data_IF_369490199440
#
_entry.id   IF_369490199440
#
_cell.length_a   1.000
_cell.length_b   1.000
_cell.length_c   1.000
_cell.angle_alpha   90.00
_cell.angle_beta   90.00
_cell.angle_gamma   90.00
#
_symmetry.space_group_name_H-M   'P 1'
#
loop_
_entity.id
_entity.type
_entity.pdbx_description
1 polymer ?
#
# COMPACT_ATOMS: atom_id res chain seq x y z
N UNK A 1 -15.47 -67.66 -22.52
CA UNK A 1 -15.10 -66.52 -21.24
C UNK A 1 -13.78 -65.86 -22.26
N UNK A 2 -14.12 -64.25 -22.23
CA UNK A 2 -14.86 -63.38 -21.92
C UNK A 2 -14.56 -62.32 -23.48
N UNK A 3 -15.18 -61.94 -24.11
CA UNK A 3 -14.94 -61.24 -25.21
C UNK A 3 -14.89 -59.66 -24.31
N UNK A 4 -14.14 -58.99 -24.73
CA UNK A 4 -13.65 -57.91 -24.43
C UNK A 4 -14.26 -56.85 -25.31
N UNK A 5 -15.34 -55.85 -24.89
CA UNK A 5 -16.30 -55.20 -25.66
C UNK A 5 -15.07 -53.69 -26.16
N UNK A 6 -14.40 -53.27 -27.17
CA UNK A 6 -13.73 -52.51 -27.84
C UNK A 6 -14.19 -51.44 -28.19
N UNK A 7 -15.61 -51.13 -28.28
CA UNK A 7 -16.22 -50.48 -28.14
C UNK A 7 -17.36 -48.99 -27.42
N UNK A 8 -16.45 -48.99 -26.34
CA UNK A 8 -16.65 -47.68 -25.67
C UNK A 8 -15.40 -46.97 -25.21
N UNK A 9 -14.69 -46.33 -26.73
CA UNK A 9 -13.90 -45.04 -26.64
C UNK A 9 -14.01 -44.67 -27.51
N UNK A 10 -15.55 -43.89 -27.63
CA UNK A 10 -16.33 -43.12 -28.77
C UNK A 10 -16.95 -41.99 -27.94
N UNK A 11 -17.16 -41.45 -27.24
CA UNK A 11 -17.73 -40.13 -26.32
C UNK A 11 -17.28 -39.38 -24.99
N UNK A 12 -15.34 -39.51 -25.07
CA UNK A 12 -15.09 -38.19 -24.72
C UNK A 12 -15.13 -37.54 -25.47
N UNK A 13 -16.51 -36.36 -25.42
CA UNK A 13 -16.62 -34.76 -25.55
C UNK A 13 -15.24 -34.15 -25.96
N UNK A 14 -15.07 -33.92 -27.22
CA UNK A 14 -14.37 -33.27 -27.54
C UNK A 14 -15.42 -32.73 -28.41
N UNK A 15 -15.79 -31.37 -27.17
CA UNK A 15 -16.79 -30.15 -27.83
C UNK A 15 -15.58 -29.08 -28.33
N UNK A 16 -14.81 -29.69 -29.14
CA UNK A 16 -14.50 -28.83 -30.08
C UNK A 16 -15.44 -27.82 -30.01
N UNK A 17 -15.42 -26.94 -29.22
CA UNK A 17 -16.01 -25.67 -29.60
C UNK A 17 -14.93 -24.83 -30.27
N UNK A 18 -15.01 -24.36 -31.42
CA UNK A 18 -14.22 -23.76 -32.37
C UNK A 18 -15.16 -22.14 -31.93
N UNK A 19 -13.67 -21.79 -30.82
CA UNK A 19 -13.98 -20.26 -30.65
C UNK A 19 -13.81 -19.10 -31.96
N UNK A 20 -15.05 -18.62 -32.06
CA UNK A 20 -15.08 -17.54 -32.88
C UNK A 20 -14.00 -16.82 -32.83
N UNK A 21 -12.65 -16.00 -33.84
CA UNK A 21 -11.95 -14.90 -33.79
C UNK A 21 -12.68 -14.10 -33.41
N UNK A 22 -12.51 -13.49 -32.58
CA UNK A 22 -12.76 -11.90 -31.62
C UNK A 22 -12.10 -10.83 -32.45
N UNK A 23 -13.17 -10.35 -33.45
CA UNK A 23 -12.32 -9.17 -34.67
C UNK A 23 -12.73 -7.81 -34.33
N UNK A 24 -13.51 -7.37 -33.09
CA UNK A 24 -13.37 -6.09 -32.10
C UNK A 24 -12.22 -6.43 -31.23
N UNK A 25 -11.62 -5.54 -31.02
CA UNK A 25 -10.97 -5.53 -29.65
C UNK A 25 -11.29 -5.08 -28.51
N UNK A 26 -12.46 -4.37 -28.62
CA UNK A 26 -13.41 -3.94 -27.52
C UNK A 26 -14.48 -5.15 -27.22
N UNK A 27 -14.45 -5.39 -26.03
CA UNK A 27 -15.46 -6.91 -25.97
C UNK A 27 -16.29 -6.15 -24.57
N UNK A 28 -17.28 -6.71 -24.62
CA UNK A 28 -18.01 -6.42 -23.16
C UNK A 28 -18.07 -7.62 -22.91
N UNK A 29 -18.28 -8.13 -21.55
CA UNK A 29 -18.81 -9.56 -20.99
C UNK A 29 -19.26 -9.07 -19.33
N UNK A 30 -20.80 -9.40 -19.64
CA UNK A 30 -21.42 -9.16 -18.15
C UNK A 30 -21.63 -7.35 -18.01
N UNK A 31 -21.02 -7.24 -16.53
CA UNK A 31 -20.51 -6.02 -16.04
C UNK A 31 -19.89 -4.90 -17.09
N UNK A 32 -18.49 -5.59 -17.13
CA UNK A 32 -16.90 -4.80 -17.65
C UNK A 32 -16.79 -5.01 -19.23
N UNK A 33 -16.28 -4.07 -19.67
CA UNK A 33 -15.59 -3.84 -21.18
C UNK A 33 -14.12 -4.13 -21.51
N UNK A 34 -13.73 -4.75 -22.21
CA UNK A 34 -12.01 -5.03 -22.25
C UNK A 34 -11.89 -4.68 -23.44
N UNK A 35 -10.19 -4.37 -23.01
CA UNK A 35 -9.49 -4.07 -24.49
C UNK A 35 -8.53 -5.59 -24.50
N UNK A 36 -8.77 -6.10 -25.75
CA UNK A 36 -8.13 -7.44 -25.76
C UNK A 36 -6.91 -7.67 -26.76
N UNK A 37 -5.63 -8.41 -26.64
CA UNK A 37 -4.45 -8.17 -27.18
C UNK A 37 -4.62 -9.10 -28.45
N UNK A 38 -5.74 -9.86 -28.88
CA UNK A 38 -5.79 -10.91 -29.61
C UNK A 38 -7.30 -11.80 -30.08
N UNK A 39 -7.08 -12.17 -31.15
CA UNK A 39 -8.68 -12.27 -31.91
C UNK A 39 -8.63 -14.33 -31.11
N UNK A 40 -8.12 -14.61 -30.92
CA UNK A 40 -8.08 -16.01 -30.34
C UNK A 40 -7.39 -16.19 -29.15
N UNK A 41 -7.43 -15.60 -27.94
CA UNK A 41 -7.03 -15.25 -26.47
C UNK A 41 -5.60 -14.50 -26.38
N UNK A 42 -5.23 -14.07 -25.05
CA UNK A 42 -4.05 -13.43 -24.72
C UNK A 42 -4.22 -13.14 -23.72
N UNK A 43 -3.91 -11.43 -23.71
CA UNK A 43 -4.17 -10.31 -22.18
C UNK A 43 -5.32 -9.72 -22.54
N UNK A 44 -6.40 -8.71 -21.72
CA UNK A 44 -6.79 -7.91 -21.54
C UNK A 44 -6.66 -6.97 -20.54
N UNK A 45 -7.26 -5.41 -20.80
CA UNK A 45 -7.46 -4.62 -19.94
C UNK A 45 -8.64 -4.25 -19.55
N UNK A 46 -9.15 -3.97 -18.79
CA UNK A 46 -10.61 -3.58 -17.91
C UNK A 46 -10.67 -2.19 -18.64
N UNK A 47 -11.61 -1.64 -19.15
CA UNK A 47 -11.54 -0.75 -20.17
C UNK A 47 -12.74 0.23 -19.26
N UNK A 48 -13.47 -0.12 -18.33
CA UNK A 48 -14.57 0.26 -17.32
C UNK A 48 -15.81 -0.59 -17.65
N UNK A 49 -16.94 -0.06 -16.89
CA UNK A 49 -18.16 -0.47 -17.24
C UNK A 49 -18.65 -0.44 -18.28
N UNK A 50 -19.62 -1.73 -18.57
CA UNK A 50 -20.55 -1.66 -19.17
C UNK A 50 -21.70 -0.49 -19.50
N UNK A 51 -22.46 -0.29 -20.32
CA UNK A 51 -23.17 0.95 -20.11
C UNK A 51 -24.33 1.14 -18.81
N UNK A 52 -24.66 -0.41 -19.16
CA UNK A 52 -26.18 -0.17 -18.19
C UNK A 52 -25.71 -0.64 -16.83
N UNK A 53 -24.29 -0.53 -16.29
CA UNK A 53 -23.61 -0.42 -14.91
C UNK A 53 -23.23 0.59 -14.49
N UNK A 54 -22.90 1.45 -15.25
CA UNK A 54 -22.53 2.97 -14.58
C UNK A 54 -22.92 2.88 -13.13
N UNK A 55 -23.82 2.89 -12.41
CA UNK A 55 -24.52 3.36 -11.39
C UNK A 55 -23.80 1.84 -10.31
N UNK A 56 -23.35 0.93 -10.76
CA UNK A 56 -23.01 -0.12 -9.66
C UNK A 56 -21.96 0.57 -8.49
N UNK A 57 -22.86 -0.31 -7.53
CA UNK A 57 -22.09 0.42 -6.29
C UNK A 57 -20.55 -0.92 -5.79
N UNK A 58 -20.89 -1.60 -6.94
CA UNK A 58 -19.53 -2.85 -6.61
C UNK A 58 -19.07 -2.87 -7.99
N UNK A 59 -17.64 -2.89 -7.91
CA UNK A 59 -16.71 -3.63 -9.03
C UNK A 59 -16.01 -4.95 -8.49
N UNK A 60 -16.18 -6.05 -9.11
CA UNK A 60 -15.05 -7.08 -9.10
C UNK A 60 -14.18 -7.47 -10.21
N UNK A 61 -13.11 -7.38 -10.56
CA UNK A 61 -12.21 -7.87 -11.22
C UNK A 61 -11.37 -9.13 -11.60
N UNK A 62 -11.91 -10.34 -12.17
CA UNK A 62 -11.77 -11.55 -12.46
C UNK A 62 -10.30 -11.41 -12.41
N UNK A 63 -9.42 -12.12 -12.95
CA UNK A 63 -7.70 -12.83 -13.23
C UNK A 63 -8.21 -13.34 -14.64
N UNK A 64 -9.25 -13.67 -15.23
CA UNK A 64 -9.48 -14.37 -16.50
C UNK A 64 -10.96 -13.42 -17.05
N UNK A 65 -11.25 -13.65 -18.22
CA UNK A 65 -12.57 -13.27 -18.92
C UNK A 65 -12.55 -14.40 -20.16
N UNK A 66 -13.82 -14.95 -20.50
CA UNK A 66 -14.16 -15.93 -21.70
C UNK A 66 -15.02 -14.99 -22.22
N UNK A 67 -14.52 -14.66 -23.73
CA UNK A 67 -15.58 -13.95 -24.33
C UNK A 67 -15.20 -14.61 -26.18
N UNK A 68 -16.56 -15.30 -26.26
CA UNK A 68 -16.78 -15.76 -27.55
C UNK A 68 -16.34 -17.46 -27.87
N UNK A 69 -15.63 -18.00 -26.49
CA UNK A 69 -14.98 -19.01 -26.31
C UNK A 69 -13.70 -18.92 -25.80
N UNK A 70 -12.90 -18.10 -26.14
CA UNK A 70 -11.45 -17.29 -26.02
C UNK A 70 -11.23 -17.04 -24.35
N UNK A 71 -10.18 -17.48 -24.29
CA UNK A 71 -9.96 -16.91 -22.76
C UNK A 71 -8.59 -16.05 -22.62
N UNK A 72 -9.07 -14.98 -21.72
CA UNK A 72 -8.11 -13.84 -22.01
C UNK A 72 -7.49 -13.73 -20.27
N UNK A 73 -6.11 -13.37 -19.58
CA UNK A 73 -6.31 -12.88 -19.02
C UNK A 73 -5.82 -11.53 -18.32
N UNK A 74 -6.05 -10.81 -17.39
CA UNK A 74 -6.59 -9.40 -17.07
C UNK A 74 -5.12 -9.12 -16.65
N UNK A 75 -4.40 -8.25 -17.08
CA UNK A 75 -3.00 -8.11 -17.17
C UNK A 75 -2.83 -5.96 -17.12
N UNK A 76 -4.10 -5.50 -16.65
CA UNK A 76 -4.25 -4.19 -16.87
C UNK A 76 -5.42 -3.84 -16.74
N UNK A 77 -5.68 -2.36 -15.84
CA UNK A 77 -6.88 -1.41 -16.05
C UNK A 77 -6.95 -0.10 -16.25
N UNK A 78 -7.50 -0.02 -17.44
CA UNK A 78 -7.21 1.28 -18.12
C UNK A 78 -7.18 2.39 -17.64
N UNK A 79 -6.33 3.66 -18.53
CA UNK A 79 -6.52 4.84 -18.32
C UNK A 79 -7.96 5.39 -17.69
N UNK A 80 -7.56 5.88 -16.86
CA UNK A 80 -9.40 6.62 -15.97
C UNK A 80 -10.51 5.46 -16.19
N UNK A 81 -10.14 4.28 -16.46
CA UNK A 81 -11.65 3.60 -16.76
C UNK A 81 -12.73 3.89 -15.37
N UNK A 82 -12.27 4.16 -14.28
CA UNK A 82 -13.35 4.31 -13.11
C UNK A 82 -13.58 5.57 -12.51
N UNK A 83 -12.81 6.45 -13.53
CA UNK A 83 -12.53 7.92 -13.20
C UNK A 83 -14.26 8.48 -11.83
N UNK A 84 -14.06 9.20 -11.08
CA UNK A 84 -15.14 10.30 -10.43
C UNK A 84 -16.38 8.99 -10.42
N UNK A 85 -16.03 8.09 -10.47
CA UNK A 85 -17.14 7.11 -10.34
C UNK A 85 -18.43 7.03 -8.82
N UNK A 86 -18.91 8.54 -8.82
CA UNK A 86 -19.32 8.48 -7.30
C UNK A 86 -20.16 7.44 -6.66
N UNK A 87 -20.96 6.43 -7.41
CA UNK A 87 -21.62 5.44 -6.95
C UNK A 87 -20.89 4.50 -6.51
N UNK A 88 -19.58 4.08 -6.84
CA UNK A 88 -18.86 2.87 -6.50
C UNK A 88 -18.22 3.00 -4.76
N UNK A 89 -18.49 2.28 -4.44
CA UNK A 89 -18.62 1.69 -3.24
C UNK A 89 -17.27 0.82 -2.53
N UNK A 90 -17.01 -0.33 -3.43
CA UNK A 90 -16.43 -1.49 -3.34
C UNK A 90 -15.63 -1.89 -4.36
N UNK A 91 -14.52 -2.02 -4.60
CA UNK A 91 -13.16 -2.92 -5.25
C UNK A 91 -12.75 -4.12 -4.64
N UNK A 92 -13.23 -5.19 -5.45
CA UNK A 92 -12.24 -6.58 -5.47
C UNK A 92 -11.58 -6.61 -6.63
N UNK A 93 -10.24 -6.43 -6.61
CA UNK A 93 -9.49 -7.21 -8.02
C UNK A 93 -9.10 -8.67 -7.53
N UNK A 94 -9.45 -9.81 -8.15
CA UNK A 94 -8.74 -11.37 -7.88
C UNK A 94 -7.49 -11.45 -7.65
N UNK A 95 -7.33 -12.76 -7.48
CA UNK A 95 -5.94 -13.12 -7.30
C UNK A 95 -5.26 -13.71 -8.32
N UNK A 96 -4.41 -14.21 -8.55
CA UNK A 96 -4.17 -15.00 -9.80
C UNK A 96 -3.54 -14.52 -10.62
N UNK A 97 -3.04 -13.06 -10.77
CA UNK A 97 -3.17 -12.08 -12.23
C UNK A 97 -1.61 -12.01 -11.88
N UNK A 98 -0.77 -12.58 -13.03
CA UNK A 98 0.80 -12.50 -13.33
C UNK A 98 1.51 -11.32 -12.66
N UNK A 99 0.82 -10.04 -12.96
CA UNK A 99 1.25 -8.69 -12.96
C UNK A 99 -0.18 -7.83 -13.50
N UNK A 100 -0.77 -7.11 -12.36
CA UNK A 100 -1.47 -6.22 -12.95
C UNK A 100 -1.06 -4.64 -12.95
N UNK A 101 -1.50 -4.03 -13.67
CA UNK A 101 -1.02 -2.21 -14.52
C UNK A 101 -2.06 -1.64 -14.03
N UNK A 102 -1.99 -0.46 -13.06
CA UNK A 102 -2.98 0.36 -12.85
C UNK A 102 -2.38 1.43 -13.62
N UNK A 103 -3.31 1.94 -14.97
CA UNK A 103 -2.62 3.36 -15.44
C UNK A 103 -3.71 4.56 -15.19
N UNK A 104 -3.08 5.38 -15.09
CA UNK A 104 -3.42 6.98 -14.91
C UNK A 104 -4.64 6.81 -14.67
N UNK A 105 -5.19 7.34 -13.43
CA UNK A 105 -6.84 7.88 -12.92
C UNK A 105 -7.38 6.36 -13.02
N UNK A 106 -7.19 5.06 -13.28
CA UNK A 106 -7.96 4.36 -12.98
C UNK A 106 -8.95 3.76 -12.35
N UNK A 107 -8.85 4.34 -11.18
CA UNK A 107 -9.60 4.79 -10.20
C UNK A 107 -9.71 5.93 -9.34
N UNK A 108 -9.23 7.02 -9.65
CA UNK A 108 -9.08 8.42 -8.80
C UNK A 108 -11.04 9.17 -8.88
N UNK A 109 -10.48 9.95 -8.22
CA UNK A 109 -11.81 10.60 -7.56
C UNK A 109 -13.00 9.90 -7.10
N UNK A 110 -12.95 8.42 -6.54
CA UNK A 110 -14.08 8.01 -5.46
C UNK A 110 -14.63 8.02 -4.49
N UNK A 111 -15.22 9.74 -4.16
CA UNK A 111 -15.49 9.99 -2.99
C UNK A 111 -16.65 9.02 -2.41
N UNK A 112 -16.84 8.06 -2.85
CA UNK A 112 -17.94 7.25 -1.68
C UNK A 112 -17.20 5.80 -1.85
N UNK A 113 -16.10 5.72 -1.76
CA UNK A 113 -15.17 4.37 -1.93
C UNK A 113 -14.90 4.09 -0.62
N UNK A 114 -15.41 3.01 0.04
CA UNK A 114 -14.81 2.12 1.15
C UNK A 114 -14.09 1.32 1.27
N UNK A 115 -14.30 0.80 0.52
CA UNK A 115 -13.12 -0.73 0.69
C UNK A 115 -12.40 -1.01 -0.94
N UNK A 116 -11.24 -1.26 -0.55
CA UNK A 116 -10.14 -1.73 -2.16
C UNK A 116 -10.07 -2.94 -1.43
N UNK A 117 -10.18 -4.56 -2.02
CA UNK A 117 -9.97 -5.71 -1.62
C UNK A 117 -8.48 -6.12 -2.84
N UNK A 118 -7.27 -5.71 -2.17
CA UNK A 118 -6.11 -6.29 -3.14
C UNK A 118 -5.56 -8.17 -3.16
N UNK A 119 -6.53 -8.66 -3.71
CA UNK A 119 -5.57 -9.72 -3.79
C UNK A 119 -4.88 -10.57 -4.81
N UNK A 120 -4.66 -9.65 -5.42
CA UNK A 120 -3.05 -9.47 -6.30
C UNK A 120 -1.80 -10.01 -6.08
N UNK A 121 -1.12 -10.11 -6.18
CA UNK A 121 0.45 -10.64 -5.53
C UNK A 121 1.56 -9.38 -6.20
N UNK A 122 1.08 -9.06 -7.43
CA UNK A 122 2.45 -8.27 -7.97
C UNK A 122 1.52 -7.19 -8.69
N UNK A 123 1.56 -5.74 -8.88
CA UNK A 123 1.31 -4.50 -9.17
C UNK A 123 2.26 -3.80 -9.80
N UNK A 124 1.99 -3.44 -10.88
CA UNK A 124 2.69 -2.24 -11.58
C UNK A 124 1.82 -1.24 -11.56
N UNK A 125 2.34 -0.35 -10.41
CA UNK A 125 1.59 0.98 -10.56
C UNK A 125 2.62 2.08 -10.38
N UNK A 126 2.54 3.01 -11.68
CA UNK A 126 3.38 3.70 -12.48
C UNK A 126 3.63 5.35 -11.81
N UNK A 127 2.30 5.47 -11.05
CA UNK A 127 2.59 6.75 -10.32
C UNK A 127 1.72 6.85 -9.66
N UNK A 128 0.77 7.96 -8.74
CA UNK A 128 0.30 8.00 -7.98
C UNK A 128 -1.24 8.24 -7.87
N UNK A 129 -1.30 8.17 -9.18
CA UNK A 129 -3.13 8.77 -9.53
C UNK A 129 -4.05 7.59 -9.44
N UNK A 130 -3.58 6.14 -9.63
CA UNK A 130 -4.30 5.04 -9.08
C UNK A 130 -4.85 5.02 -7.57
N UNK A 131 -6.33 5.55 -7.27
CA UNK A 131 -6.77 5.54 -6.06
C UNK A 131 -6.11 7.13 -5.61
N UNK A 132 -5.99 7.89 -6.31
CA UNK A 132 -5.64 9.44 -5.60
C UNK A 132 -7.27 10.12 -5.47
N UNK A 133 -7.22 10.48 -4.45
CA UNK A 133 -8.47 11.02 -3.97
C UNK A 133 -9.75 10.37 -3.48
N UNK A 134 -9.34 9.57 -3.11
CA UNK A 134 -10.35 8.64 -2.50
C UNK A 134 -11.38 8.95 -1.82
N UNK A 135 -12.42 8.23 -0.71
CA UNK A 135 -13.14 8.81 0.19
C UNK A 135 -12.02 8.45 1.43
N UNK A 136 -11.80 9.52 2.27
CA UNK A 136 -11.04 9.15 3.41
C UNK A 136 -11.24 8.40 4.14
N UNK A 137 -12.28 7.98 4.25
CA UNK A 137 -12.50 6.09 5.29
C UNK A 137 -12.53 5.19 4.51
N UNK A 138 -11.53 5.56 3.37
CA UNK A 138 -11.24 3.99 2.13
C UNK A 138 -10.65 2.95 3.02
N UNK A 139 -10.34 1.50 3.51
CA UNK A 139 -9.90 0.90 3.97
C UNK A 139 -9.14 -0.40 2.44
N UNK A 140 -7.55 -0.77 3.08
CA UNK A 140 -7.50 -1.41 1.61
C UNK A 140 -6.78 -2.53 2.35
N UNK A 141 -7.13 -3.74 2.09
CA UNK A 141 -7.45 -5.22 2.48
C UNK A 141 -6.68 -6.38 1.38
N UNK A 142 -6.41 -6.91 1.80
CA UNK A 142 -6.21 -8.20 0.88
C UNK A 142 -4.43 -8.66 0.98
N UNK A 143 -3.81 -9.58 0.60
CA UNK A 143 -2.55 -10.23 0.18
C UNK A 143 -1.85 -9.17 -0.70
N UNK A 144 -2.50 -7.94 -1.68
CA UNK A 144 -1.52 -7.46 -2.41
C UNK A 144 -1.36 -6.19 -1.86
N UNK A 145 -1.70 -5.70 -0.71
CA UNK A 145 -1.54 -4.12 0.07
C UNK A 145 -0.07 -4.36 -0.18
N UNK A 146 0.68 -5.01 0.50
CA UNK A 146 1.73 -5.10 0.82
C UNK A 146 2.89 -4.59 -0.36
N UNK A 147 2.58 -5.37 -2.04
CA UNK A 147 3.36 -4.99 -2.92
C UNK A 147 2.75 -3.86 -3.56
N UNK A 148 1.08 -3.21 -3.34
CA UNK A 148 1.13 -2.07 -4.24
C UNK A 148 1.43 -0.68 -2.81
N UNK A 149 1.80 -1.12 -1.69
CA UNK A 149 2.26 -0.49 -1.09
C UNK A 149 3.64 0.15 -0.97
N UNK A 150 4.35 -0.94 -1.94
CA UNK A 150 5.64 -0.77 -1.95
C UNK A 150 6.15 0.08 -3.37
N UNK A 151 5.15 -0.06 -4.19
CA UNK A 151 5.50 0.49 -5.31
C UNK A 151 4.90 2.08 -5.13
N UNK A 152 3.72 2.15 -4.46
CA UNK A 152 3.62 3.36 -4.05
C UNK A 152 4.40 3.99 -3.59
N UNK A 153 5.05 3.45 -2.45
CA UNK A 153 6.10 4.52 -0.94
C UNK A 153 7.26 4.85 -2.24
N UNK A 154 7.84 4.00 -3.47
CA UNK A 154 8.98 4.51 -4.18
C UNK A 154 8.56 5.67 -5.13
N UNK A 155 7.65 5.00 -5.56
CA UNK A 155 7.11 6.62 -6.59
C UNK A 155 7.39 7.83 -6.12
N UNK A 156 6.48 7.45 -4.91
CA UNK A 156 6.40 9.05 -3.89
C UNK A 156 7.37 9.33 -3.50
N UNK A 157 8.25 8.44 -3.21
CA UNK A 157 10.02 9.04 -2.57
C UNK A 157 10.49 9.69 -4.00
N UNK A 158 10.58 9.02 -4.98
CA UNK A 158 11.67 9.55 -6.07
C UNK A 158 10.79 10.67 -6.69
N UNK A 159 9.49 11.00 -7.10
CA UNK A 159 8.99 11.74 -7.87
C UNK A 159 8.76 12.37 -7.32
N UNK A 160 8.09 12.67 -6.11
CA UNK A 160 7.18 13.83 -5.56
C UNK A 160 7.56 13.96 -4.17
N UNK A 161 9.05 13.56 -3.93
CA UNK A 161 9.65 14.02 -2.71
C UNK A 161 11.39 14.39 -3.58
N UNK A 162 11.49 14.10 -4.67
CA UNK A 162 12.72 14.40 -5.27
C UNK A 162 13.54 13.54 -4.81
N UNK A 163 13.75 12.94 -3.49
CA UNK A 163 14.77 12.06 -2.96
C UNK A 163 15.63 11.24 -3.60
N UNK A 164 16.52 11.15 -3.06
CA UNK A 164 17.82 9.97 -3.32
C UNK A 164 17.81 8.77 -2.30
N UNK A 165 18.06 7.78 -2.55
CA UNK A 165 18.46 6.90 -1.69
C UNK A 165 19.73 7.14 -1.29
N UNK A 166 19.78 6.98 -0.22
CA UNK A 166 21.70 7.04 0.49
C UNK A 166 22.27 6.12 1.12
N UNK A 167 23.63 5.87 0.92
CA UNK A 167 24.16 5.00 1.59
C UNK A 167 25.22 5.33 2.86
N UNK A 168 24.98 5.15 4.34
CA UNK A 168 24.99 6.13 5.41
C UNK A 168 26.50 5.03 5.86
N UNK A 169 27.29 5.89 5.62
CA UNK A 169 28.30 5.37 6.21
C UNK A 169 28.91 5.59 7.93
N UNK A 170 29.16 4.62 8.79
CA UNK A 170 29.20 4.96 10.43
C UNK A 170 29.80 6.47 10.77
N UNK A 171 30.53 7.18 10.26
CA UNK A 171 31.01 8.52 10.10
C UNK A 171 30.39 9.83 9.88
N UNK A 172 29.25 9.46 9.33
CA UNK A 172 28.32 10.64 8.92
C UNK A 172 26.57 10.84 9.66
N UNK A 173 26.93 9.98 11.04
CA UNK A 173 25.41 10.55 11.20
C UNK A 173 24.88 11.69 11.81
N UNK A 174 25.24 12.93 11.16
CA UNK A 174 24.82 14.53 11.62
C UNK A 174 24.04 13.91 10.24
N UNK A 175 24.63 13.92 9.15
CA UNK A 175 24.21 13.88 7.74
C UNK A 175 22.97 12.72 7.73
N UNK A 176 22.49 11.58 8.47
CA UNK A 176 21.71 10.96 8.96
C UNK A 176 20.65 11.42 9.83
N UNK A 177 21.01 11.88 10.36
CA UNK A 177 19.86 12.83 11.42
C UNK A 177 19.27 13.84 10.66
N UNK A 178 19.85 14.45 9.96
CA UNK A 178 19.38 15.50 9.23
C UNK A 178 18.39 14.87 7.99
N UNK A 179 18.87 14.12 7.46
CA UNK A 179 18.24 13.67 6.57
C UNK A 179 16.64 12.97 6.88
N UNK A 180 16.52 12.28 7.85
CA UNK A 180 15.69 11.53 8.61
C UNK A 180 14.71 12.44 8.95
N UNK A 181 15.02 13.88 9.74
CA UNK A 181 14.70 15.05 9.91
C UNK A 181 13.32 15.52 9.10
N UNK A 182 14.40 16.17 7.98
CA UNK A 182 13.70 16.40 6.70
C UNK A 182 12.99 15.83 6.01
N UNK A 183 13.24 14.04 6.00
CA UNK A 183 12.00 13.21 6.29
C UNK A 183 10.63 13.29 6.17
N UNK A 184 11.04 13.52 8.30
CA UNK A 184 10.09 12.92 8.88
C UNK A 184 8.82 14.74 8.56
N UNK A 185 9.68 15.68 8.29
CA UNK A 185 9.19 16.93 8.16
C UNK A 185 8.29 16.78 7.10
N UNK A 186 9.18 16.44 5.91
CA UNK A 186 8.22 16.26 4.60
C UNK A 186 6.76 14.70 4.63
N UNK A 187 7.07 14.08 5.20
CA UNK A 187 5.77 13.41 5.71
C UNK A 187 4.59 13.87 6.50
N UNK A 188 5.29 15.01 7.43
CA UNK A 188 4.17 15.29 8.21
C UNK A 188 3.61 16.40 7.53
N UNK A 189 4.06 17.10 6.88
CA UNK A 189 3.72 18.47 5.49
C UNK A 189 2.50 17.49 4.45
N UNK A 190 2.94 16.42 4.25
CA UNK A 190 2.40 15.95 3.25
C UNK A 190 0.78 14.89 3.63
N UNK A 191 0.78 14.18 5.06
CA UNK A 191 -0.42 14.10 5.40
C UNK A 191 -0.61 14.15 6.75
N UNK A 192 -2.08 14.76 6.80
CA UNK A 192 -2.42 15.29 8.25
C UNK A 192 -2.99 14.74 9.24
N UNK A 193 -2.88 14.45 10.27
CA UNK A 193 -3.73 13.52 11.41
C UNK A 193 -4.84 13.69 11.25
N UNK A 194 -5.55 12.51 11.35
CA UNK A 194 -7.00 12.21 11.17
C UNK A 194 -7.52 10.65 12.32
N UNK A 195 -8.33 11.19 12.65
CA UNK A 195 -9.09 9.61 12.89
C UNK A 195 -9.71 8.96 12.07
N UNK A 196 -8.82 9.16 10.47
CA UNK A 196 -10.15 7.94 9.33
C UNK A 196 -9.84 7.00 9.33
N UNK A 197 -10.57 6.54 9.14
CA UNK A 197 -11.26 4.64 9.17
C UNK A 197 -10.23 3.78 8.45
N UNK A 198 -8.86 2.73 9.03
CA UNK A 198 -7.94 2.64 8.54
C UNK A 198 -6.85 3.40 8.49
N UNK A 199 -7.03 4.41 9.28
CA UNK A 199 -5.62 5.50 9.07
C UNK A 199 -4.57 5.15 9.70
N UNK A 200 -4.56 3.98 10.05
CA UNK A 200 -3.09 3.65 11.07
C UNK A 200 -2.47 1.99 9.70
N UNK A 201 -3.22 2.47 8.13
CA UNK A 201 -2.27 1.70 7.42
C UNK A 201 -1.75 2.80 6.49
N UNK A 202 -0.64 2.31 6.05
CA UNK A 202 0.50 2.84 5.58
C UNK A 202 -0.21 3.41 3.90
N UNK A 203 -0.60 2.28 3.34
CA UNK A 203 -1.70 3.30 1.86
C UNK A 203 -2.39 3.90 2.00
N UNK A 204 -3.51 3.65 2.92
CA UNK A 204 -4.48 4.77 3.49
C UNK A 204 -4.03 6.07 3.86
N UNK A 205 -2.87 6.31 4.15
CA UNK A 205 -2.51 7.55 4.63
C UNK A 205 -1.50 7.96 3.37
N UNK A 206 -0.88 7.32 2.62
CA UNK A 206 -0.65 7.93 1.17
C UNK A 206 -2.02 8.43 0.35
N UNK A 207 -3.04 7.77 0.24
CA UNK A 207 -4.04 8.16 -1.04
C UNK A 207 -4.86 9.04 -0.31
N UNK A 208 -5.16 8.79 0.62
CA UNK A 208 -5.93 9.86 1.53
C UNK A 208 -5.30 11.26 1.97
N UNK A 209 -4.24 11.24 2.02
CA UNK A 209 -3.19 12.03 2.72
C UNK A 209 -3.83 12.50 4.40
N UNK A 210 -4.64 11.71 4.85
CA UNK A 210 -4.86 11.56 6.07
C UNK A 210 -4.72 9.98 6.73
N UNK A 211 -4.14 10.42 8.13
CA UNK A 211 -3.91 9.32 8.69
C UNK A 211 -3.68 9.55 10.42
N UNK A 212 -3.79 8.11 11.11
CA UNK A 212 -3.53 7.97 12.40
C UNK A 212 -2.37 8.48 12.85
N UNK A 213 -1.18 8.66 14.23
CA UNK A 213 0.02 8.71 14.52
C UNK A 213 0.19 7.56 14.32
N UNK A 214 -0.06 6.19 14.28
CA UNK A 214 0.63 4.74 13.44
C UNK A 214 0.60 5.01 12.34
N UNK A 215 -0.64 5.45 11.82
CA UNK A 215 0.18 5.04 10.12
C UNK A 215 0.76 6.42 9.32
N UNK A 216 1.37 7.36 10.05
CA UNK A 216 2.16 8.15 9.61
C UNK A 216 3.76 7.62 10.18
N UNK A 217 3.71 7.18 10.98
CA UNK A 217 5.65 6.33 11.43
C UNK A 217 5.17 5.18 10.53
N UNK A 218 4.17 4.38 10.46
CA UNK A 218 4.26 3.27 9.26
C UNK A 218 5.29 4.02 7.76
N UNK A 219 4.10 4.69 7.49
CA UNK A 219 4.80 5.59 6.42
C UNK A 219 6.28 6.16 5.89
N UNK A 220 6.20 6.70 7.61
CA UNK A 220 7.85 7.58 7.38
C UNK A 220 8.97 6.22 7.54
N UNK A 221 8.23 5.40 8.44
CA UNK A 221 9.24 3.82 8.17
C UNK A 221 9.69 3.45 7.02
N UNK A 222 8.68 3.08 5.80
CA UNK A 222 8.85 2.42 4.91
C UNK A 222 9.51 3.74 3.64
N UNK A 223 9.52 5.04 4.21
CA UNK A 223 10.37 5.78 3.05
C UNK A 223 11.82 5.94 3.46
N UNK A 224 11.78 5.93 4.79
CA UNK A 224 13.27 6.03 5.78
C UNK A 224 13.76 4.21 5.11
N UNK A 225 13.52 3.73 4.80
CA UNK A 225 14.17 2.33 4.10
C UNK A 225 14.35 2.56 2.80
N UNK A 226 13.32 3.12 2.32
CA UNK A 226 13.67 3.53 0.59
C UNK A 226 14.94 4.92 0.05
N UNK A 227 15.09 5.28 2.00
CA UNK A 227 16.11 6.75 1.79
C UNK A 227 17.31 6.13 2.05
N UNK A 228 17.52 4.57 3.03
CA UNK A 228 18.60 3.35 2.83
C UNK A 228 18.88 3.40 4.62
N UNK A 229 17.80 3.67 5.31
CA UNK A 229 17.96 3.02 6.33
C UNK A 229 17.72 1.82 6.59
N UNK A 230 18.43 0.92 7.08
CA UNK A 230 18.12 -0.89 6.85
C UNK A 230 16.95 -0.99 7.92
N UNK A 231 16.19 -2.09 7.36
CA UNK A 231 15.23 -2.46 8.06
C UNK A 231 14.90 -2.58 9.35
N UNK A 232 16.25 -3.35 10.05
CA UNK A 232 16.72 -3.48 11.21
C UNK A 232 16.85 -2.64 12.10
N UNK A 233 17.45 -1.26 11.43
CA UNK A 233 17.27 -0.21 12.24
C UNK A 233 16.95 0.94 12.28
N UNK A 234 15.23 0.69 12.01
CA UNK A 234 14.01 1.63 12.15
C UNK A 234 12.44 0.89 12.58
N UNK A 235 12.18 0.81 13.72
CA UNK A 235 10.84 0.19 14.01
C UNK A 235 10.02 1.36 14.38
N UNK A 236 8.39 1.03 14.27
CA UNK A 236 7.11 1.54 15.04
C UNK A 236 7.13 1.20 16.07
N UNK A 237 7.08 2.46 16.78
CA UNK A 237 6.88 2.23 18.50
C UNK A 237 6.00 2.62 18.92
N UNK A 238 5.18 2.18 20.19
CA UNK A 238 4.22 2.74 21.11
C UNK A 238 3.95 2.26 22.22
N UNK A 239 3.53 3.19 23.02
CA UNK A 239 3.45 3.40 24.35
C UNK A 239 2.56 2.29 24.95
N UNK A 240 1.38 1.66 24.89
CA UNK A 240 0.78 1.25 24.81
C UNK A 240 -0.98 1.66 24.74
N UNK A 241 -0.99 2.73 25.04
CA UNK A 241 -1.87 3.60 24.97
C UNK A 241 -2.16 4.91 23.54
N UNK A 242 -1.74 4.26 22.44
CA UNK A 242 -2.30 4.92 21.75
C UNK A 242 -1.35 6.26 20.80
N UNK A 243 -0.33 6.21 21.71
CA UNK A 243 1.24 7.38 21.53
C UNK A 243 1.85 6.22 20.14
N UNK A 244 2.46 6.81 19.30
CA UNK A 244 3.09 5.93 18.18
C UNK A 244 4.33 6.79 17.67
N UNK A 245 5.28 6.04 17.43
CA UNK A 245 6.23 7.24 16.96
C UNK A 245 7.52 6.02 16.35
N UNK A 246 8.62 6.32 16.53
CA UNK A 246 9.27 5.48 15.43
C UNK A 246 10.93 5.44 16.42
N UNK A 247 11.65 4.30 16.64
CA UNK A 247 12.73 4.04 17.32
C UNK A 247 13.60 3.77 15.99
N UNK A 248 15.08 4.58 15.95
CA UNK A 248 15.73 4.07 14.84
C UNK A 248 17.26 4.29 15.91
N UNK A 249 18.03 3.48 15.08
CA UNK A 249 19.40 3.12 15.41
C UNK A 249 20.27 3.76 14.58
N UNK A 250 20.98 4.74 15.79
CA UNK A 250 21.99 5.45 15.19
C UNK A 250 23.38 5.12 15.86
N UNK A 251 24.73 5.50 15.23
CA UNK A 251 25.80 5.11 16.50
C UNK A 251 25.45 4.25 17.77
N UNK A 252 24.85 2.51 16.81
CA UNK A 252 24.31 2.00 17.46
C UNK A 252 23.68 1.46 18.78
N UNK A 253 23.12 2.72 19.33
CA UNK A 253 22.06 3.30 20.03
C UNK A 253 21.04 3.48 19.47
N UNK A 254 19.75 3.49 19.82
CA UNK A 254 18.29 3.79 19.88
C UNK A 254 17.62 4.90 20.55
N UNK A 255 16.99 5.54 19.30
CA UNK A 255 16.60 7.10 19.74
C UNK A 255 14.93 7.01 19.48
N UNK A 256 14.37 7.63 19.95
CA UNK A 256 12.92 8.33 19.53
C UNK A 256 12.90 8.84 18.52
N UNK A 257 12.24 9.04 17.64
CA UNK A 257 11.74 9.67 16.41
C UNK A 257 10.26 10.03 16.72
N UNK A 258 9.62 11.07 16.49
CA UNK A 258 8.29 11.63 16.37
C UNK A 258 7.69 12.22 14.99
N UNK A 259 7.56 11.56 13.96
CA UNK A 259 6.63 12.43 12.59
C UNK A 259 6.00 13.49 13.23
N UNK A 260 4.82 13.66 14.03
CA UNK A 260 4.11 14.55 14.80
C UNK A 260 4.73 16.00 15.74
N UNK A 261 6.29 15.90 15.24
CA UNK A 261 7.42 16.90 15.66
C UNK A 261 6.95 18.30 15.60
N UNK A 262 6.88 18.90 16.60
CA UNK A 262 6.48 20.97 16.11
C UNK A 262 7.61 21.53 15.15
N UNK A 263 7.53 21.27 13.79
CA UNK A 263 8.22 21.07 12.93
C UNK A 263 7.91 23.03 12.31
N UNK A 264 7.30 23.77 12.70
CA UNK A 264 6.77 24.94 12.78
C UNK A 264 7.80 25.98 13.07
N UNK A 265 7.95 25.23 14.49
CA UNK A 265 8.82 26.32 15.81
C UNK A 265 10.26 25.72 15.74
N UNK A 266 10.43 24.46 15.57
CA UNK A 266 12.24 24.00 14.72
C UNK A 266 11.90 23.34 13.69
N UNK A 267 12.53 23.63 12.54
CA UNK A 267 12.61 24.04 10.90
C UNK A 267 13.49 23.33 10.11
N UNK A 268 14.67 23.70 11.16
CA UNK A 268 16.06 23.44 10.59
C UNK A 268 16.48 22.12 11.75
N UNK A 269 17.42 21.06 11.89
CA UNK A 269 17.46 19.92 12.11
C UNK A 269 18.62 20.98 13.23
N UNK A 270 19.65 21.63 12.89
CA UNK A 270 20.66 22.31 14.02
C UNK A 270 20.05 22.78 15.23
N UNK A 271 18.51 23.98 14.69
CA UNK A 271 17.60 24.18 15.89
C UNK A 271 17.07 23.16 16.52
N UNK A 272 16.66 21.81 16.33
CA UNK A 272 15.54 20.78 16.63
C UNK A 272 17.24 20.34 17.72
N UNK A 273 17.97 20.25 17.23
CA UNK A 273 19.27 19.86 18.16
C UNK A 273 19.22 20.15 19.13
N UNK A 274 19.17 21.75 19.29
CA UNK A 274 19.91 22.16 20.43
C UNK A 274 19.03 22.60 21.62
N UNK A 275 17.45 23.02 20.91
CA UNK A 275 16.42 23.73 21.93
C UNK A 275 15.14 22.47 21.85
N UNK A 276 15.03 21.71 21.10
CA UNK A 276 14.44 20.69 21.24
C UNK A 276 14.66 19.25 20.60
N UNK A 277 15.39 18.33 20.75
CA UNK A 277 15.88 17.84 19.94
C UNK A 277 14.78 16.28 19.38
N UNK A 278 15.38 16.20 18.35
CA UNK A 278 14.39 15.57 17.26
C UNK A 278 14.78 14.08 17.59
N UNK A 279 15.79 13.49 18.30
CA UNK A 279 16.55 12.28 18.71
C UNK A 279 16.95 12.22 19.89
N UNK A 280 16.09 11.34 20.74
CA UNK A 280 16.45 11.67 22.50
C UNK A 280 15.85 10.15 22.92
N UNK A 281 16.34 10.21 24.32
CA UNK A 281 17.06 8.78 24.51
C UNK A 281 15.45 8.41 25.41
N UNK A 282 14.56 7.76 25.77
CA UNK A 282 13.69 6.79 26.00
C UNK A 282 13.06 8.19 27.09
N UNK A 283 13.64 8.08 28.38
CA UNK A 283 13.22 9.51 29.65
C UNK A 283 13.11 10.65 29.07
N UNK A 284 13.70 11.71 28.11
CA UNK A 284 13.44 12.91 27.59
C UNK A 284 12.35 12.55 26.87
N UNK A 285 12.01 11.83 25.94
CA UNK A 285 10.98 11.54 25.10
C UNK A 285 9.43 11.41 25.83
N UNK A 286 9.48 10.46 27.14
CA UNK A 286 8.49 10.07 27.60
C UNK A 286 8.40 11.77 28.21
N UNK A 287 9.05 12.13 29.08
CA UNK A 287 9.02 13.77 29.39
C UNK A 287 7.41 14.46 28.48
N UNK A 288 8.53 14.51 27.06
CA UNK A 288 8.07 15.83 26.38
C UNK A 288 6.52 15.26 25.83
N UNK A 289 6.74 13.75 25.37
CA UNK A 289 5.02 13.44 24.99
C UNK A 289 4.06 13.20 25.86
N UNK A 290 4.52 13.90 26.93
CA UNK A 290 3.55 13.54 28.30
C UNK A 290 3.37 11.91 28.66
N UNK A 291 3.69 11.06 28.25
CA UNK A 291 3.58 9.77 28.08
C UNK A 291 3.77 9.07 30.14
N UNK A 292 2.64 8.53 30.12
CA UNK A 292 2.79 7.95 31.70
C UNK A 292 3.27 6.73 31.96
N UNK A 293 3.35 5.80 30.46
CA UNK A 293 3.42 4.61 30.39
C UNK A 293 5.39 4.21 30.81
N UNK A 294 5.95 3.53 31.37
CA UNK A 294 7.35 2.81 31.65
C UNK A 294 8.02 2.75 30.62
N UNK A 295 8.86 3.13 30.18
CA UNK A 295 9.88 3.07 29.31
C UNK A 295 10.27 1.23 28.39
N UNK A 296 10.11 0.87 29.74
CA UNK A 296 10.27 -0.64 29.77
C UNK A 296 8.89 -1.91 29.05
N UNK A 297 7.92 -0.89 29.64
CA UNK A 297 6.89 -1.31 28.70
C UNK A 297 6.41 -0.94 27.79
N UNK A 298 7.54 -0.26 26.75
CA UNK A 298 7.03 0.12 24.93
C UNK A 298 7.26 -1.14 24.30
N UNK A 299 6.47 -0.71 23.51
CA UNK A 299 6.22 -1.67 22.94
C UNK A 299 6.55 -1.51 20.64
N UNK A 300 7.05 -2.38 20.55
CA UNK A 300 7.55 -2.53 18.83
C UNK A 300 5.97 -2.79 17.86
N UNK A 301 6.06 -2.35 17.09
CA UNK A 301 4.85 -3.31 15.83
C UNK A 301 5.63 -4.15 15.00
N UNK A 302 5.49 -4.97 15.02
CA UNK A 302 6.14 -6.46 14.15
C UNK A 302 5.08 -6.21 12.62
N UNK A 303 4.07 -5.46 12.35
CA UNK A 303 3.66 -5.45 11.39
C UNK A 303 4.06 -3.62 10.77
N UNK A 304 4.34 -3.93 9.52
CA UNK A 304 4.58 -2.70 8.77
C UNK A 304 3.88 -1.65 8.07
N UNK A 305 3.18 -2.32 7.45
CA UNK A 305 2.09 -1.69 6.41
C UNK A 305 0.44 -1.42 7.47
N UNK A 306 0.49 -2.53 7.77
CA UNK A 306 -1.15 -2.24 9.05
C UNK A 306 -2.21 -2.60 8.52
N UNK A 307 -2.69 -2.71 7.27
CA UNK A 307 -3.19 -4.12 6.75
C UNK A 307 -3.63 -5.21 7.93
N UNK A 308 -5.37 -5.48 7.82
CA UNK A 308 -5.69 -6.37 8.70
C UNK A 308 -5.09 -7.63 8.36
N UNK A 309 -4.89 -8.23 7.41
CA UNK A 309 -4.47 -9.64 6.84
C UNK A 309 -2.79 -9.87 7.23
N UNK A 310 -1.92 -8.62 7.51
CA UNK A 310 -0.53 -8.59 7.61
C UNK A 310 -0.14 -9.52 8.36
N UNK A 311 -0.48 -9.46 9.70
CA UNK A 311 -0.12 -10.48 10.76
C UNK A 311 -0.43 -11.93 10.66
N UNK A 312 -1.44 -12.24 9.93
CA UNK A 312 -1.80 -13.68 9.65
C UNK A 312 -2.34 -14.34 11.20
N UNK A 313 -2.57 -13.44 12.39
CA UNK A 313 -3.34 -14.13 13.18
C UNK A 313 -1.90 -14.65 13.93
N UNK A 314 -0.49 -13.59 13.24
CA UNK A 314 0.73 -13.81 15.00
C UNK A 314 0.38 -12.56 15.39
N UNK A 315 1.00 -12.13 16.61
CA UNK A 315 1.00 -11.23 17.73
C UNK A 315 1.29 -9.91 16.52
N UNK A 316 1.02 -8.91 16.85
CA UNK A 316 1.11 -7.67 16.27
C UNK A 316 1.99 -6.92 16.78
N UNK A 317 2.78 -7.06 17.61
CA UNK A 317 3.68 -6.30 18.71
C UNK A 317 4.34 -7.33 19.59
N UNK A 318 5.47 -6.54 20.60
CA UNK A 318 6.51 -7.06 21.45
C UNK A 318 6.94 -5.90 22.61
N UNK A 319 7.37 -6.84 23.83
CA UNK A 319 7.82 -5.11 23.86
C UNK A 319 9.14 -5.33 23.38
N UNK A 320 9.64 -3.94 23.36
CA UNK A 320 11.52 -3.62 22.82
C UNK A 320 12.01 -3.92 23.98
N UNK A 321 13.27 -5.04 23.69
CA UNK A 321 14.32 -5.49 24.22
C UNK A 321 15.53 -4.58 23.89
N UNK A 322 15.59 -3.26 23.06
CA UNK A 322 17.28 -2.81 22.78
C UNK A 322 17.36 -1.79 23.84
N UNK A 323 18.43 -1.66 24.12
CA UNK A 323 19.13 -0.19 25.24
C UNK A 323 18.33 0.71 23.78
N UNK A 324 17.67 1.79 24.76
CA UNK A 324 17.65 2.51 24.32
C UNK A 324 18.43 4.25 24.94
N UNK A 325 19.02 4.65 24.31
CA UNK A 325 20.04 5.63 25.00
C UNK A 325 19.05 6.50 26.11
N UNK A 326 19.88 6.68 27.11
CA UNK A 326 19.11 7.08 28.00
C UNK A 326 19.52 8.62 28.59
#
# INVERSE_FOLDING_TARGET
MKFINLAIIALSSASLVLSKPVTDKNQCKDKLCYLVSGSTGGTAYVKGFNTGYTNSKTLSIPSSVNIDGNVFTINGIDYMAFNGLKTLEEISIASGINKLTLTYGAFSELPNLKKVTLSNKSFDARDLSSFSSPNKEVMFIGNGVKDYTNNQVKYLFKNVFGLKAKTYQDEYDYQRKTDLFELAKTVSSYARLSDNRDGDNAITVLKTKFGTSLGRARLFRLLAIELGIKASDIKVAYDGNKKYWNYIRVNGSWYNCDVNYPYRTYSQYYEAEWKYPFFVGASEFKKRESITANPKQWRVMLTNYGYRDESRGQPTNEIFTGKLMD
#
